data_IF_073218579761
#
_entry.id   IF_073218579761
#
_cell.length_a   1.000
_cell.length_b   1.000
_cell.length_c   1.000
_cell.angle_alpha   90.00
_cell.angle_beta   90.00
_cell.angle_gamma   90.00
#
_symmetry.space_group_name_H-M   'P 1'
#
loop_
_entity.id
_entity.type
_entity.pdbx_description
1 polymer ?
#
# COMPACT_ATOMS: atom_id res chain seq x y z
N UNK A 1 0.22 -12.14 15.48
CA UNK A 1 0.91 -13.19 14.04
C UNK A 1 1.13 -12.44 12.81
N UNK A 2 2.31 -12.60 12.19
CA UNK A 2 2.53 -12.35 10.85
C UNK A 2 1.63 -13.19 10.07
N UNK A 3 0.76 -12.46 8.59
CA UNK A 3 0.13 -13.09 7.71
C UNK A 3 0.57 -12.52 6.40
N UNK A 4 1.09 -13.30 5.66
CA UNK A 4 1.42 -13.49 4.25
C UNK A 4 0.83 -13.94 3.32
N UNK A 5 -0.13 -13.08 2.68
CA UNK A 5 -0.82 -13.58 1.48
C UNK A 5 -0.67 -13.24 0.38
N UNK A 6 0.18 -14.17 -0.97
CA UNK A 6 1.15 -13.68 -1.67
C UNK A 6 0.34 -14.41 -3.27
N UNK A 7 0.17 -13.48 -4.13
CA UNK A 7 -0.25 -14.10 -5.42
C UNK A 7 1.00 -13.71 -6.38
N UNK A 8 1.93 -15.31 -6.67
CA UNK A 8 2.98 -15.74 -7.33
C UNK A 8 3.00 -15.18 -9.04
N UNK A 9 3.34 -14.65 -9.68
CA UNK A 9 3.45 -14.38 -10.88
C UNK A 9 2.13 -13.92 -11.41
N UNK A 10 1.73 -12.74 -10.15
CA UNK A 10 -0.09 -12.52 -10.97
C UNK A 10 -0.46 -11.67 -10.11
N UNK A 11 -1.83 -11.11 -10.53
CA UNK A 11 -2.10 -10.28 -9.86
C UNK A 11 -3.34 -10.49 -8.82
N UNK A 12 -3.18 -9.60 -8.04
CA UNK A 12 -4.45 -10.10 -6.61
C UNK A 12 -5.89 -8.80 -6.96
N UNK A 13 -6.75 -9.71 -7.22
CA UNK A 13 -7.78 -8.92 -7.40
C UNK A 13 -9.16 -9.37 -6.46
N UNK A 14 -9.96 -8.41 -5.79
CA UNK A 14 -11.12 -8.55 -5.32
C UNK A 14 -12.18 -8.28 -6.61
N UNK A 15 -13.55 -9.36 -6.30
CA UNK A 15 -14.62 -8.43 -6.41
C UNK A 15 -15.53 -7.40 -5.93
N UNK A 16 -16.39 -6.86 -6.42
CA UNK A 16 -17.06 -5.54 -5.62
C UNK A 16 -17.39 -5.96 -4.28
N UNK A 17 -17.45 -4.67 -3.19
CA UNK A 17 -18.18 -5.02 -2.06
C UNK A 17 -17.91 -6.00 -1.00
N UNK A 18 -16.24 -6.77 -1.48
CA UNK A 18 -15.70 -7.70 -0.56
C UNK A 18 -15.10 -6.96 0.93
N UNK A 19 -15.80 -7.61 1.96
CA UNK A 19 -15.34 -7.13 3.05
C UNK A 19 -14.41 -8.21 3.37
N UNK A 20 -13.18 -8.14 4.05
CA UNK A 20 -12.05 -8.92 4.70
C UNK A 20 -12.08 -8.77 6.35
N UNK A 21 -12.70 -10.08 6.75
CA UNK A 21 -12.66 -9.58 8.59
C UNK A 21 -11.37 -10.29 9.09
N UNK A 22 -10.58 -9.72 9.61
CA UNK A 22 -9.34 -10.29 10.40
C UNK A 22 -9.94 -10.95 11.88
N UNK A 23 -9.73 -12.02 12.03
CA UNK A 23 -9.92 -12.75 13.58
C UNK A 23 -9.55 -13.20 14.16
N UNK A 24 -9.31 -13.52 15.00
CA UNK A 24 -8.47 -14.43 16.21
C UNK A 24 -7.36 -14.19 16.45
N UNK A 25 -7.31 -12.70 16.65
CA UNK A 25 -6.11 -11.69 17.26
C UNK A 25 -5.42 -11.39 15.55
N UNK A 26 -5.84 -11.53 15.00
CA UNK A 26 -5.27 -11.01 13.13
C UNK A 26 -5.32 -9.05 13.26
N UNK A 27 -4.39 -9.02 13.11
CA UNK A 27 -4.20 -7.32 12.96
C UNK A 27 -3.96 -6.53 12.22
N UNK A 28 -4.45 -5.71 11.68
CA UNK A 28 -4.01 -5.08 10.18
C UNK A 28 -2.75 -4.62 10.01
N UNK A 29 -1.65 -4.12 11.40
CA UNK A 29 -0.48 -3.81 10.66
C UNK A 29 0.50 -5.35 10.84
N UNK A 30 -0.19 -6.35 10.91
CA UNK A 30 0.61 -7.59 10.39
C UNK A 30 0.24 -8.66 8.99
N UNK A 31 -0.80 -8.71 8.56
CA UNK A 31 -1.17 -8.77 7.45
C UNK A 31 -0.70 -8.02 6.13
N UNK A 32 -0.19 -8.67 5.03
CA UNK A 32 0.79 -8.11 4.19
C UNK A 32 -0.27 -9.24 2.88
N UNK A 33 -0.99 -8.20 1.58
CA UNK A 33 -0.93 -9.04 0.60
C UNK A 33 0.00 -8.50 -0.55
N UNK A 34 0.73 -9.50 -0.62
CA UNK A 34 2.09 -9.34 -2.34
C UNK A 34 1.27 -9.78 -2.84
N UNK A 35 1.93 -9.20 -4.72
CA UNK A 35 1.12 -9.53 -5.53
C UNK A 35 2.47 -8.92 -6.52
N UNK A 36 3.17 -10.05 -7.37
CA UNK A 36 4.10 -10.22 -8.17
C UNK A 36 3.71 -9.46 -9.69
N UNK A 37 2.75 -9.17 -9.60
CA UNK A 37 2.00 -8.36 -10.62
C UNK A 37 0.69 -7.21 -10.24
N UNK A 38 0.06 -6.72 -10.97
CA UNK A 38 -0.77 -5.82 -9.99
C UNK A 38 -1.80 -5.87 -8.95
N UNK A 39 -2.37 -5.10 -8.29
CA UNK A 39 -3.51 -5.33 -6.86
C UNK A 39 -4.54 -4.94 -7.57
N UNK A 40 -5.74 -5.27 -7.42
CA UNK A 40 -6.86 -4.46 -8.22
C UNK A 40 -7.81 -4.91 -6.93
N UNK A 41 -8.72 -3.55 -6.25
CA UNK A 41 -9.33 -3.76 -5.52
C UNK A 41 -11.05 -3.45 -5.93
N UNK A 42 -12.09 -4.55 -5.84
CA UNK A 42 -13.11 -4.01 -6.49
C UNK A 42 -13.70 -2.73 -5.53
N UNK A 43 -14.94 -1.81 -6.28
CA UNK A 43 -15.69 -1.01 -5.86
C UNK A 43 -16.52 -1.68 -3.86
N UNK A 44 -16.72 -0.99 -2.93
CA UNK A 44 -17.22 -0.70 -2.06
C UNK A 44 -15.87 -1.78 -1.44
N UNK A 45 -15.15 -2.32 -1.54
CA UNK A 45 -14.19 -3.33 -1.24
C UNK A 45 -13.46 -2.96 0.48
N UNK A 46 -13.61 -3.88 1.59
CA UNK A 46 -13.01 -2.90 2.91
C UNK A 46 -11.75 -4.69 2.75
N UNK A 47 -10.80 -3.77 3.12
CA UNK A 47 -9.87 -4.53 3.33
C UNK A 47 -8.85 -4.26 4.44
N UNK A 48 -7.79 -4.96 5.37
CA UNK A 48 -7.31 -4.63 6.54
C UNK A 48 -5.82 -5.26 5.89
N UNK A 49 -4.78 -4.29 6.34
CA UNK A 49 -3.14 -4.90 5.81
C UNK A 49 -2.35 -3.98 4.64
N UNK A 50 -1.31 -4.24 4.58
CA UNK A 50 -0.43 -3.50 3.48
C UNK A 50 -0.47 -4.27 2.27
N UNK A 51 -0.94 -3.79 1.24
CA UNK A 51 -1.16 -4.34 -0.17
C UNK A 51 0.05 -3.75 -0.86
N UNK A 52 1.12 -4.73 -1.20
CA UNK A 52 2.33 -4.41 -1.67
C UNK A 52 2.05 -5.06 -3.29
N UNK A 53 2.16 -4.38 -4.06
CA UNK A 53 2.24 -4.72 -5.24
C UNK A 53 3.66 -4.40 -6.43
N UNK A 54 3.99 -5.45 -7.21
CA UNK A 54 5.40 -4.79 -8.13
C UNK A 54 4.51 -4.03 -9.29
N UNK A 55 3.76 -3.94 -9.87
CA UNK A 55 2.60 -3.52 -10.75
C UNK A 55 1.86 -2.31 -10.02
N UNK A 56 1.02 -2.18 -10.73
CA UNK A 56 -0.11 -1.06 -10.27
C UNK A 56 -1.00 -1.71 -8.85
N UNK A 57 -1.69 -0.71 -8.63
CA UNK A 57 -2.19 -1.02 -7.35
C UNK A 57 -3.76 0.10 -7.79
N UNK A 58 -4.74 -0.54 -7.56
CA UNK A 58 -6.10 0.07 -8.07
C UNK A 58 -7.10 -0.20 -6.80
N UNK A 59 -7.45 0.36 -6.25
CA UNK A 59 -9.00 0.90 -5.12
C UNK A 59 -9.90 0.96 -6.16
N UNK A 60 -11.42 0.49 -6.67
CA UNK A 60 -12.48 1.19 -6.83
C UNK A 60 -12.86 2.19 -5.69
N UNK A 61 -14.17 2.55 -6.49
CA UNK A 61 -14.54 3.86 -5.40
C UNK A 61 -15.44 2.89 -4.08
N UNK A 62 -15.75 3.73 -3.28
CA UNK A 62 -16.59 3.54 -1.91
C UNK A 62 -15.44 2.62 -1.10
N UNK A 63 -14.58 2.10 -1.41
CA UNK A 63 -13.22 1.41 -1.13
C UNK A 63 -13.14 1.78 0.60
N UNK A 64 -12.77 1.05 1.36
CA UNK A 64 -11.77 1.34 2.99
C UNK A 64 -10.70 0.72 3.09
N UNK A 65 -9.54 1.31 3.10
CA UNK A 65 -7.87 0.20 2.95
C UNK A 65 -7.86 0.98 4.68
N UNK A 66 -7.82 -0.22 5.79
CA UNK A 66 -7.13 0.15 6.62
C UNK A 66 -5.67 -0.74 6.72
N UNK A 67 -4.92 0.30 5.87
CA UNK A 67 -3.58 -0.43 5.51
C UNK A 67 -3.10 0.70 4.97
N UNK A 68 -2.23 0.04 4.08
CA UNK A 68 -1.31 0.52 3.27
C UNK A 68 -1.02 0.28 1.32
N UNK A 69 -1.14 1.17 0.76
CA UNK A 69 -1.11 0.94 -1.01
C UNK A 69 0.15 1.08 -1.23
N UNK A 70 1.20 0.19 -1.60
CA UNK A 70 2.43 0.72 -1.94
C UNK A 70 2.45 -0.52 -3.09
N UNK A 71 3.47 0.24 -4.28
CA UNK A 71 4.07 0.00 -5.00
C UNK A 71 5.53 0.10 -5.79
N UNK A 72 6.01 -0.67 -6.50
CA UNK A 72 7.14 -0.88 -6.82
C UNK A 72 7.45 0.07 -8.14
N UNK A 73 6.43 -0.41 -9.33
CA UNK A 73 6.51 -0.02 -10.55
C UNK A 73 5.65 0.62 -11.36
N UNK A 74 4.51 0.36 -10.52
CA UNK A 74 3.27 0.84 -11.03
C UNK A 74 2.76 2.13 -10.54
N UNK A 75 1.29 2.71 -10.66
CA UNK A 75 0.45 4.03 -10.31
C UNK A 75 0.00 3.39 -9.12
N UNK A 76 -0.24 4.48 -8.16
CA UNK A 76 -1.88 3.63 -7.38
C UNK A 76 -2.98 4.59 -7.65
N UNK A 77 -4.15 4.21 -8.15
CA UNK A 77 -5.57 4.67 -8.50
C UNK A 77 -6.10 4.25 -6.90
N UNK A 78 -6.73 5.69 -6.21
CA UNK A 78 -7.74 5.59 -5.50
C UNK A 78 -8.51 6.40 -5.66
N UNK A 79 -10.13 5.30 -6.12
CA UNK A 79 -11.65 6.03 -5.79
C UNK A 79 -11.80 6.60 -4.81
N UNK A 80 -13.25 7.37 -5.05
CA UNK A 80 -13.75 7.57 -3.28
C UNK A 80 -13.55 6.72 -2.14
N UNK A 81 -13.48 6.86 -1.28
CA UNK A 81 -13.36 5.93 0.02
C UNK A 81 -12.23 6.35 1.15
N UNK A 82 -11.65 5.42 1.74
CA UNK A 82 -10.75 6.24 3.25
C UNK A 82 -9.53 5.03 2.84
N UNK A 83 -8.47 5.44 3.59
CA UNK A 83 -7.33 4.78 3.64
C UNK A 83 -6.61 5.34 4.61
N UNK A 84 -6.62 4.17 5.88
CA UNK A 84 -5.81 4.57 6.87
C UNK A 84 -4.45 3.87 7.44
N UNK A 85 -3.68 4.21 8.22
CA UNK A 85 -2.53 3.68 8.50
C UNK A 85 -3.27 3.17 9.37
N UNK A 86 -2.37 1.97 9.61
CA UNK A 86 -2.82 0.81 10.71
C UNK A 86 -2.02 1.94 11.88
N UNK A 87 -2.78 1.59 13.29
CA UNK A 87 -2.58 1.93 14.61
C UNK A 87 -1.89 0.69 15.08
N UNK A 88 -0.74 0.52 15.73
CA UNK A 88 -0.72 -0.51 16.65
C UNK A 88 0.96 -1.37 16.89
N UNK A 89 1.35 -2.13 16.79
CA UNK A 89 2.83 -3.06 16.86
C UNK A 89 2.80 -3.80 15.61
N UNK A 90 3.41 -3.43 14.40
CA UNK A 90 3.70 -4.26 13.58
C UNK A 90 5.09 -4.91 13.93
N UNK A 91 4.85 -6.17 13.32
CA UNK A 91 6.30 -6.99 13.61
C UNK A 91 7.51 -6.23 12.44
N UNK A 92 6.92 -6.14 11.11
CA UNK A 92 7.25 -5.35 10.15
C UNK A 92 8.17 -4.17 10.09
N UNK A 93 9.43 -3.32 10.39
CA UNK A 93 9.89 -2.28 10.10
C UNK A 93 9.85 -2.00 8.75
N UNK A 94 8.39 -0.60 8.57
CA UNK A 94 8.25 0.49 7.54
C UNK A 94 9.52 1.64 7.08
N UNK A 95 10.10 1.66 8.52
CA UNK A 95 11.20 2.85 8.87
C UNK A 95 10.17 4.12 8.09
N UNK A 96 11.55 4.69 6.65
CA UNK A 96 10.35 5.99 6.68
C UNK A 96 9.42 5.51 5.89
N UNK A 97 8.86 4.28 5.10
CA UNK A 97 7.38 4.54 5.08
C UNK A 97 6.26 3.84 5.55
N UNK A 98 6.74 4.23 7.28
CA UNK A 98 5.57 4.21 8.07
C UNK A 98 4.20 4.43 8.53
N UNK A 99 4.84 5.95 8.03
CA UNK A 99 3.44 6.88 7.62
C UNK A 99 2.41 6.79 6.31
N UNK A 100 3.27 6.28 5.39
CA UNK A 100 2.90 6.21 4.24
C UNK A 100 1.07 5.68 4.01
N UNK A 101 0.42 6.20 3.49
CA UNK A 101 -0.74 5.26 3.20
C UNK A 101 -0.45 4.64 1.65
N UNK A 102 -0.42 6.07 0.73
CA UNK A 102 0.09 5.08 -0.41
C UNK A 102 1.33 5.90 -0.62
N UNK A 103 2.63 5.04 -1.88
CA UNK A 103 3.41 5.19 -1.59
C UNK A 103 4.03 4.51 -3.09
N UNK A 104 4.49 5.13 -4.36
CA UNK A 104 5.27 4.19 -5.33
C UNK A 104 6.56 4.86 -5.26
N UNK A 105 7.32 3.88 -6.00
CA UNK A 105 8.92 4.18 -6.74
C UNK A 105 8.92 4.73 -7.98
N UNK A 106 8.00 4.83 -8.92
CA UNK A 106 8.18 4.92 -9.92
C UNK A 106 7.11 5.52 -10.44
N UNK A 107 5.69 5.21 -10.34
CA UNK A 107 4.40 5.45 -10.78
C UNK A 107 4.16 6.60 -10.45
N UNK A 108 2.85 7.59 -10.50
CA UNK A 108 1.88 8.38 -10.16
C UNK A 108 1.19 8.04 -8.98
N UNK A 109 0.54 8.73 -8.52
CA UNK A 109 -0.78 8.60 -7.78
C UNK A 109 -1.74 9.53 -8.14
N UNK A 110 -3.12 8.89 -8.03
CA UNK A 110 -4.34 9.45 -8.80
C UNK A 110 -5.53 9.04 -7.58
N UNK A 111 -6.00 10.50 -7.63
CA UNK A 111 -7.51 10.34 -6.47
C UNK A 111 -8.78 10.86 -7.43
N UNK A 112 -9.69 10.04 -7.40
CA UNK A 112 -11.01 10.47 -8.01
C UNK A 112 -11.84 10.29 -6.98
N UNK A 113 -12.89 11.53 -6.89
CA UNK A 113 -13.55 11.87 -6.18
C UNK A 113 -13.44 12.39 -4.39
N UNK A 114 -14.03 12.46 -3.07
CA UNK A 114 -13.99 13.09 -2.20
C UNK A 114 -13.26 11.29 -1.57
N UNK A 115 -12.17 11.81 -0.86
CA UNK A 115 -11.04 10.75 -0.19
C UNK A 115 -11.11 11.43 1.27
N UNK A 116 -10.65 10.61 2.07
CA UNK A 116 -10.12 10.42 3.31
C UNK A 116 -8.78 9.45 3.57
N UNK A 117 -7.81 10.75 3.84
CA UNK A 117 -6.26 9.62 3.86
C UNK A 117 -5.61 10.33 5.44
N UNK A 118 -5.65 9.15 6.17
CA UNK A 118 -4.89 9.48 7.60
C UNK A 118 -3.61 8.95 7.50
N UNK A 119 -2.67 9.72 6.51
CA UNK A 119 -1.35 9.12 6.81
C UNK A 119 -0.66 10.46 5.43
N UNK A 120 0.75 9.87 5.20
CA UNK A 120 0.96 10.44 4.40
C UNK A 120 1.17 9.75 2.64
N UNK A 121 1.28 10.01 1.89
CA UNK A 121 1.19 10.35 0.08
C UNK A 121 2.58 10.44 -0.45
N UNK A 122 3.29 9.45 -1.26
CA UNK A 122 4.18 10.31 -2.14
C UNK A 122 4.44 9.45 -3.52
N UNK A 123 5.11 10.15 -3.97
CA UNK A 123 5.46 8.97 -5.42
C UNK A 123 7.45 9.37 -5.77
N UNK A 124 7.71 8.53 -5.92
CA UNK A 124 9.15 8.72 -6.12
C UNK A 124 9.93 9.28 -7.90
N UNK A 125 8.12 8.48 -8.78
CA UNK A 125 8.64 9.03 -10.36
C UNK A 125 7.45 9.77 -11.08
N UNK A 126 6.45 9.51 -10.65
CA UNK A 126 5.10 9.63 -11.45
C UNK A 126 4.87 11.45 -10.85
N UNK A 127 3.44 11.64 -11.32
CA UNK A 127 2.73 12.35 -10.63
C UNK A 127 1.31 12.44 -9.71
N UNK A 128 1.78 13.19 -8.77
CA UNK A 128 0.37 13.42 -7.96
C UNK A 128 -0.73 13.81 -8.25
N UNK A 129 -2.04 13.40 -8.59
CA UNK A 129 -3.11 14.11 -9.47
C UNK A 129 -4.72 13.72 -8.27
N UNK A 130 -5.62 14.73 -8.54
CA UNK A 130 -7.16 14.74 -8.13
C UNK A 130 -7.24 14.92 -6.61
N UNK A 131 -6.01 15.43 -5.84
CA UNK A 131 -6.54 15.83 -4.19
C UNK A 131 -7.01 16.58 -4.23
N UNK A 132 -7.71 17.29 -5.17
CA UNK A 132 -8.61 18.92 -4.70
C UNK A 132 -9.57 18.65 -3.83
N UNK A 133 -10.41 17.70 -3.90
CA UNK A 133 -11.76 17.07 -3.43
C UNK A 133 -11.46 16.21 -2.20
N UNK A 134 -9.71 15.58 -1.64
CA UNK A 134 -9.49 14.96 -0.34
C UNK A 134 -9.29 15.45 0.46
N UNK A 135 -9.87 14.95 1.67
CA UNK A 135 -8.69 15.26 3.16
C UNK A 135 -8.26 14.53 2.96
N UNK A 136 -6.57 15.06 3.20
CA UNK A 136 -5.75 14.36 3.58
C UNK A 136 -4.67 14.95 5.29
N UNK A 137 -4.67 14.18 5.74
CA UNK A 137 -4.43 14.13 7.12
C UNK A 137 -2.66 13.10 7.37
N UNK A 138 -2.10 14.47 6.39
CA UNK A 138 -0.69 13.55 6.54
C UNK A 138 -0.05 14.84 5.51
N UNK A 139 1.15 14.38 5.04
CA UNK A 139 1.88 15.01 3.86
C UNK A 139 1.97 14.51 2.39
N UNK A 140 1.86 15.63 1.31
CA UNK A 140 1.79 14.87 0.14
C UNK A 140 3.18 15.11 0.04
N UNK A 141 3.96 14.31 -1.13
CA UNK A 141 5.45 14.13 -1.30
C UNK A 141 5.46 14.32 -2.78
N UNK A 142 5.46 14.99 -3.64
CA UNK A 142 5.79 14.81 -4.96
C UNK A 142 7.30 14.32 -5.04
N UNK A 143 7.34 13.52 -6.62
CA UNK A 143 8.46 13.29 -7.70
C UNK A 143 9.52 14.82 -7.75
N UNK A 144 10.98 14.13 -6.79
CA UNK A 144 11.91 15.10 -6.90
C UNK A 144 12.15 15.51 -5.61
N UNK A 145 11.06 15.26 -4.29
CA UNK A 145 11.41 16.03 -3.50
C UNK A 145 12.79 14.92 -2.56
N UNK A 146 13.53 15.63 -1.90
CA UNK A 146 14.91 15.35 -1.06
C UNK A 146 14.49 14.08 -0.30
N UNK A 147 13.07 14.59 0.51
CA UNK A 147 12.64 13.84 1.51
C UNK A 147 12.38 11.82 1.25
N UNK A 148 12.40 11.92 -0.42
CA UNK A 148 11.63 10.64 -1.16
C UNK A 148 12.97 9.86 -0.99
N UNK A 149 13.92 10.45 -0.99
CA UNK A 149 15.13 9.51 -1.72
C UNK A 149 15.00 8.13 -0.27
N UNK A 150 14.82 8.21 1.15
CA UNK A 150 14.96 7.33 1.81
C UNK A 150 14.02 6.44 1.70
N UNK A 151 12.56 6.66 1.39
CA UNK A 151 11.67 6.05 1.30
C UNK A 151 11.58 5.12 -0.23
N UNK A 152 12.33 6.26 -0.68
CA UNK A 152 12.31 5.15 -2.29
C UNK A 152 13.36 3.96 -2.02
N UNK A 153 14.44 3.65 -1.42
CA UNK A 153 15.52 3.28 -0.90
C UNK A 153 15.05 1.72 -0.46
N UNK A 154 13.58 2.40 0.68
CA UNK A 154 13.16 1.19 1.48
C UNK A 154 12.38 0.44 1.17
N UNK A 155 11.43 1.15 -0.39
CA UNK A 155 11.05 0.62 -0.63
C UNK A 155 11.57 -0.58 -2.00
N UNK A 156 12.81 -0.34 -2.68
CA UNK A 156 13.93 -1.18 -2.95
C UNK A 156 14.22 -2.23 -2.83
N UNK A 157 14.38 -2.05 -0.53
CA UNK A 157 15.33 -2.99 -0.22
C UNK A 157 14.23 -3.75 0.72
N UNK A 158 12.87 -3.51 0.56
CA UNK A 158 11.64 -3.95 1.77
C UNK A 158 12.10 -5.42 1.81
N UNK A 159 12.44 -5.87 3.10
CA UNK A 159 12.62 -7.80 3.70
C UNK A 159 11.70 -7.67 4.79
N UNK A 160 10.48 -8.66 4.36
CA UNK A 160 9.93 -9.09 5.33
C UNK A 160 11.14 -10.04 6.73
N UNK A 161 10.99 -9.76 8.05
CA UNK A 161 11.64 -10.46 8.67
C UNK A 161 10.45 -11.59 10.16
N UNK A 162 10.25 -12.60 9.71
CA UNK A 162 9.64 -13.49 10.44
C UNK A 162 10.61 -14.26 11.50
N UNK A 163 10.29 -14.39 12.83
CA UNK A 163 10.93 -14.54 14.30
C UNK A 163 12.56 -13.85 14.44
N UNK A 164 12.33 -12.95 13.94
CA UNK A 164 13.52 -11.86 14.09
C UNK A 164 15.02 -12.07 12.99
N UNK A 165 14.37 -13.08 11.94
CA UNK A 165 15.44 -13.55 10.74
C UNK A 165 14.62 -12.72 9.29
N UNK A 166 15.68 -12.45 8.55
CA UNK A 166 15.20 -11.85 7.53
C UNK A 166 15.07 -12.75 6.91
N UNK A 167 13.85 -12.93 5.99
CA UNK A 167 13.10 -13.86 4.96
C UNK A 167 13.59 -12.66 3.90
N UNK A 168 14.63 -13.49 2.89
CA UNK A 168 15.11 -13.05 1.97
C UNK A 168 14.34 -12.55 1.09
N UNK A 169 14.37 -11.84 0.05
CA UNK A 169 13.20 -11.70 -1.05
C UNK A 169 13.98 -12.86 -2.26
N UNK A 170 13.66 -14.30 -1.77
CA UNK A 170 14.15 -15.72 -2.37
C UNK A 170 13.16 -15.78 -3.95
N UNK A 171 13.04 -14.79 -4.07
CA UNK A 171 12.19 -14.86 -5.39
C UNK A 171 12.90 -14.18 -6.38
N UNK A 172 14.01 -13.60 -6.60
CA UNK A 172 15.04 -13.21 -7.31
C UNK A 172 16.07 -14.06 -8.13
N UNK A 173 15.60 -15.37 -7.93
CA UNK A 173 16.38 -16.66 -8.60
C UNK A 173 15.14 -16.92 -10.06
N UNK A 174 15.28 -16.37 -10.73
CA UNK A 174 15.20 -16.53 -12.60
C UNK A 174 13.68 -16.63 -12.84
#
# INVERSE_FOLDING_TARGET
PLFVIRANAGAFNTAASVDVILTNGATSENVFWIADGAIGLGAGTKISGTLFSNGAAVAGGASIVNGRLLTKLGAISFGQGALTVPTGNSIVDFRSLSNFVMFTSLGGVANTGASVYNGDIGTGGGAITGFATATVNGTIFQSGSTTLVTPINHMATFSLYKNGVLIPNSSRTR
#
